data_IF_901866694576
#
_entry.id   IF_901866694576
#
_cell.length_a   1.000
_cell.length_b   1.000
_cell.length_c   1.000
_cell.angle_alpha   90.00
_cell.angle_beta   90.00
_cell.angle_gamma   90.00
#
_symmetry.space_group_name_H-M   'P 1'
#
loop_
_entity.id
_entity.type
_entity.pdbx_description
1 polymer ?
#
# COMPACT_ATOMS: atom_id res chain seq x y z
N UNK A 1 27.56 16.27 -10.30
CA UNK A 1 27.46 14.77 -11.07
C UNK A 1 27.20 13.99 -10.21
N UNK A 2 26.05 13.13 -10.19
CA UNK A 2 25.33 12.24 -9.42
C UNK A 2 25.93 11.34 -9.53
N UNK A 3 26.53 10.21 -8.53
CA UNK A 3 27.37 9.36 -8.21
C UNK A 3 26.46 8.03 -8.82
N UNK A 4 26.28 7.60 -10.04
CA UNK A 4 25.48 6.16 -10.74
C UNK A 4 25.76 4.84 -9.50
N UNK A 5 24.87 4.68 -8.74
CA UNK A 5 25.23 3.44 -8.24
C UNK A 5 24.44 2.10 -8.68
N UNK A 6 25.36 1.11 -8.97
CA UNK A 6 24.87 -0.01 -9.55
C UNK A 6 25.26 -1.05 -8.69
N UNK A 7 24.30 -2.23 -8.32
CA UNK A 7 24.69 -3.23 -7.56
C UNK A 7 23.81 -4.38 -8.21
N UNK A 8 24.23 -5.46 -8.22
CA UNK A 8 23.12 -6.93 -8.46
C UNK A 8 24.33 -7.99 -8.27
N UNK A 9 23.06 -8.67 -6.77
CA UNK A 9 23.85 -10.07 -6.31
C UNK A 9 24.13 -11.13 -7.40
N UNK A 10 25.00 -11.76 -7.31
CA UNK A 10 25.64 -12.98 -7.96
C UNK A 10 24.10 -14.23 -7.69
N UNK A 11 23.75 -13.77 -6.98
CA UNK A 11 22.55 -14.78 -6.62
C UNK A 11 21.13 -14.64 -7.42
N UNK A 12 21.10 -15.36 -8.23
CA UNK A 12 19.48 -15.16 -9.05
C UNK A 12 18.72 -16.68 -9.09
N UNK A 13 17.37 -15.79 -8.44
CA UNK A 13 16.55 -16.48 -8.48
C UNK A 13 15.31 -16.62 -9.82
N UNK A 14 14.75 -17.56 -10.21
CA UNK A 14 13.73 -17.08 -11.77
C UNK A 14 14.74 -16.14 -13.05
N UNK A 15 16.14 -16.59 -13.02
CA UNK A 15 16.94 -15.56 -13.45
C UNK A 15 17.25 -14.06 -13.42
N UNK A 16 16.60 -13.44 -12.38
CA UNK A 16 16.26 -12.28 -12.03
C UNK A 16 17.74 -11.90 -10.58
N UNK A 17 18.23 -11.16 -10.13
CA UNK A 17 19.29 -11.24 -9.32
C UNK A 17 18.46 -11.23 -8.09
N UNK A 18 18.85 -11.61 -6.62
CA UNK A 18 18.36 -11.42 -5.60
C UNK A 18 18.16 -10.25 -5.15
N UNK A 19 18.94 -9.36 -5.51
CA UNK A 19 19.12 -7.83 -4.96
C UNK A 19 19.54 -7.46 -6.10
N UNK A 20 19.07 -6.16 -6.64
CA UNK A 20 18.91 -4.88 -7.78
C UNK A 20 19.41 -4.16 -7.13
N UNK A 21 20.37 -3.13 -7.42
CA UNK A 21 20.36 -1.63 -6.70
C UNK A 21 20.71 -0.61 -7.67
N UNK A 22 19.76 0.37 -8.65
CA UNK A 22 20.08 1.00 -9.62
C UNK A 22 19.47 2.55 -9.28
N UNK A 23 20.49 3.07 -8.99
CA UNK A 23 20.08 4.88 -8.63
C UNK A 23 21.08 5.64 -9.16
N UNK A 24 20.27 6.48 -10.18
CA UNK A 24 20.84 7.64 -10.99
C UNK A 24 20.62 7.41 -12.51
N UNK A 25 20.99 8.48 -13.41
CA UNK A 25 21.21 8.34 -15.29
C UNK A 25 21.99 7.30 -15.46
N UNK A 26 21.96 7.14 -16.50
CA UNK A 26 22.86 6.05 -16.93
C UNK A 26 23.02 6.87 -18.52
N UNK A 27 24.28 7.70 -18.84
CA UNK A 27 24.59 7.79 -20.40
C UNK A 27 24.93 7.35 -21.12
N UNK A 28 25.11 6.03 -20.59
CA UNK A 28 25.97 4.93 -21.09
C UNK A 28 24.76 4.19 -21.74
N UNK A 29 23.29 4.46 -21.51
CA UNK A 29 22.92 3.47 -21.90
C UNK A 29 21.56 4.51 -22.62
N UNK A 30 21.38 5.67 -22.16
CA UNK A 30 20.78 6.14 -22.59
C UNK A 30 19.23 6.08 -21.77
N UNK A 31 19.46 5.78 -20.02
CA UNK A 31 18.57 6.03 -19.38
C UNK A 31 18.26 6.86 -18.53
N UNK A 32 17.32 7.78 -18.62
CA UNK A 32 17.57 9.24 -17.62
C UNK A 32 17.07 8.57 -15.87
N UNK A 33 16.51 7.07 -15.95
CA UNK A 33 16.15 6.63 -14.76
C UNK A 33 16.73 4.85 -14.61
N UNK A 34 17.22 4.72 -13.06
CA UNK A 34 17.77 3.95 -13.07
C UNK A 34 16.71 2.91 -12.78
N UNK A 35 16.96 1.22 -13.74
CA UNK A 35 15.74 0.59 -13.60
C UNK A 35 16.35 -0.91 -13.07
N UNK A 36 16.07 -0.87 -11.36
CA UNK A 36 16.47 -2.05 -10.90
C UNK A 36 15.87 -3.19 -10.87
N UNK A 37 16.12 -4.05 -11.70
CA UNK A 37 14.70 -5.49 -11.43
C UNK A 37 15.16 -6.46 -10.80
N UNK A 38 14.60 -7.07 -9.36
CA UNK A 38 15.49 -8.14 -9.10
C UNK A 38 14.21 -8.83 -8.17
N UNK A 39 14.09 -9.65 -7.10
CA UNK A 39 13.46 -9.96 -6.13
C UNK A 39 13.20 -9.14 -5.13
N UNK A 40 14.55 -8.19 -4.75
CA UNK A 40 14.94 -7.36 -3.65
C UNK A 40 14.93 -5.56 -4.90
N UNK A 41 14.27 -5.27 -5.34
CA UNK A 41 14.28 -4.01 -6.30
C UNK A 41 14.67 -2.52 -5.24
N UNK A 42 15.72 -1.44 -5.49
CA UNK A 42 16.18 -0.54 -5.19
C UNK A 42 16.42 0.62 -6.27
N UNK A 43 15.48 1.17 -6.58
CA UNK A 43 15.94 2.51 -7.48
C UNK A 43 14.89 3.38 -7.90
N UNK A 44 14.96 4.16 -8.99
CA UNK A 44 13.97 5.48 -9.53
C UNK A 44 12.85 4.23 -9.94
N UNK A 45 13.37 3.56 -10.52
CA UNK A 45 12.15 2.72 -11.04
C UNK A 45 12.76 1.22 -10.78
N UNK A 46 12.09 0.39 -9.58
CA UNK A 46 12.26 -0.46 -8.67
C UNK A 46 11.02 -1.53 -9.54
N UNK A 47 11.77 -2.83 -9.78
CA UNK A 47 10.34 -4.04 -9.99
C UNK A 47 10.73 -5.02 -9.45
N UNK A 48 9.99 -5.89 -8.69
CA UNK A 48 10.64 -7.09 -8.06
C UNK A 48 9.57 -7.60 -6.92
N UNK A 49 9.72 -8.54 -6.03
CA UNK A 49 9.05 -8.99 -4.98
C UNK A 49 8.57 -7.82 -4.14
N UNK A 50 9.62 -7.50 -3.36
CA UNK A 50 9.64 -6.07 -3.10
C UNK A 50 10.73 -4.77 -3.68
N UNK A 51 9.95 -3.91 -3.59
CA UNK A 51 10.47 -2.82 -4.48
C UNK A 51 10.32 -1.37 -4.03
N UNK A 52 11.50 -0.93 -4.09
CA UNK A 52 11.85 0.28 -2.79
C UNK A 52 11.94 1.26 -3.99
N UNK A 53 11.29 2.50 -4.34
CA UNK A 53 11.78 3.32 -5.28
C UNK A 53 11.11 4.43 -5.46
N UNK A 54 11.08 5.31 -6.54
CA UNK A 54 10.41 6.81 -6.83
C UNK A 54 9.38 6.26 -7.37
N UNK A 55 9.12 5.25 -8.51
CA UNK A 55 8.21 4.28 -9.36
C UNK A 55 8.59 2.39 -8.48
N UNK A 56 7.73 2.18 -7.57
CA UNK A 56 7.69 0.85 -7.29
C UNK A 56 7.03 -0.10 -7.89
N UNK A 57 7.07 -1.09 -8.44
CA UNK A 57 6.53 -2.04 -9.39
C UNK A 57 6.54 -3.90 -8.38
N UNK A 58 5.56 -4.15 -7.24
CA UNK A 58 6.06 -5.47 -6.93
C UNK A 58 4.69 -6.42 -5.99
N UNK A 59 5.05 -7.21 -5.48
CA UNK A 59 4.19 -7.88 -4.34
C UNK A 59 3.83 -6.65 -3.16
N UNK A 60 4.98 -6.12 -2.09
CA UNK A 60 5.65 -5.11 -1.74
C UNK A 60 5.58 -3.74 -2.42
N UNK A 61 5.31 -3.04 -2.60
CA UNK A 61 5.61 -1.64 -3.32
C UNK A 61 6.07 -0.40 -2.22
N UNK A 62 7.41 0.25 -2.48
CA UNK A 62 7.39 1.63 -1.29
C UNK A 62 8.12 2.12 -1.87
N UNK A 63 7.09 3.76 -2.21
CA UNK A 63 7.68 4.59 -2.88
C UNK A 63 6.73 5.53 -3.04
N UNK A 64 7.24 6.28 -4.44
CA UNK A 64 6.22 8.03 -5.00
C UNK A 64 4.78 7.32 -5.07
N UNK A 65 5.20 6.09 -6.33
CA UNK A 65 4.27 5.91 -6.96
C UNK A 65 4.41 4.11 -6.89
N UNK A 66 3.13 3.64 -6.48
CA UNK A 66 3.44 1.91 -6.17
C UNK A 66 2.82 1.31 -6.64
N UNK A 67 2.54 0.35 -7.27
CA UNK A 67 2.07 -0.70 -7.53
C UNK A 67 1.88 -2.03 -7.42
N UNK A 68 1.19 -2.71 -6.57
CA UNK A 68 1.32 -3.78 -6.08
C UNK A 68 0.50 -4.53 -5.12
N UNK A 69 0.54 -5.80 -4.59
CA UNK A 69 -0.20 -5.75 -3.92
C UNK A 69 -0.83 -5.73 -2.35
N UNK A 70 0.64 -5.05 -1.39
CA UNK A 70 0.68 -4.26 -0.59
C UNK A 70 1.34 -2.96 -0.84
N UNK A 71 0.90 -1.94 -0.46
CA UNK A 71 1.34 -0.27 -1.27
C UNK A 71 1.67 0.67 -0.50
N UNK A 72 2.88 0.96 -0.30
CA UNK A 72 2.97 2.00 0.75
C UNK A 72 3.69 3.24 0.18
N UNK A 73 3.21 4.62 -0.70
CA UNK A 73 3.45 4.99 -1.25
C UNK A 73 2.60 6.72 -1.22
N UNK A 74 2.76 7.77 -1.89
CA UNK A 74 2.39 9.16 -2.33
C UNK A 74 0.66 8.39 -2.78
N UNK A 75 0.78 7.41 -4.45
CA UNK A 75 0.29 7.32 -4.64
C UNK A 75 0.30 5.82 -4.90
N UNK A 76 -0.67 5.08 -4.30
CA UNK A 76 -0.58 4.01 -4.71
C UNK A 76 -2.01 2.19 -5.26
N UNK A 77 -2.04 1.86 -6.24
CA UNK A 77 -2.57 1.20 -6.49
C UNK A 77 -2.28 -0.14 -6.32
N UNK A 78 -3.13 -1.21 -5.86
CA UNK A 78 -3.07 -2.17 -5.50
C UNK A 78 -4.12 -2.93 -4.39
N UNK A 79 -3.94 -4.43 -3.99
CA UNK A 79 -5.20 -4.95 -3.34
C UNK A 79 -5.49 -4.34 -1.75
N UNK A 80 -4.09 -3.68 -1.14
CA UNK A 80 -3.83 -3.30 0.16
C UNK A 80 -2.92 -2.37 0.09
N UNK A 81 -3.95 -0.56 0.18
CA UNK A 81 -3.27 0.76 -0.07
C UNK A 81 -2.87 1.03 0.44
N UNK A 82 -1.56 1.86 1.10
CA UNK A 82 -1.32 2.75 2.20
C UNK A 82 -0.61 3.90 1.65
N UNK A 83 -1.89 5.19 0.99
CA UNK A 83 -1.01 6.24 0.46
C UNK A 83 -2.06 7.35 0.76
N UNK A 84 -0.89 8.45 0.43
CA UNK A 84 -2.08 9.71 0.11
C UNK A 84 -3.21 9.68 -0.67
N UNK A 85 -2.56 9.00 -1.99
CA UNK A 85 -4.16 8.67 -2.71
C UNK A 85 -3.63 7.09 -2.87
N UNK A 86 -5.10 6.84 -2.20
CA UNK A 86 -4.71 5.10 -2.71
C UNK A 86 -5.96 4.51 -3.50
N UNK A 87 -5.86 3.89 -4.55
CA UNK A 87 -6.86 2.73 -5.03
C UNK A 87 -6.36 1.60 -4.94
N UNK A 88 -7.25 1.09 -4.27
CA UNK A 88 -7.35 -0.43 -3.56
C UNK A 88 -8.40 -0.98 -2.97
N UNK A 89 -8.50 -2.90 -2.87
CA UNK A 89 -9.83 -3.36 -2.61
C UNK A 89 -10.04 -2.49 -0.77
N UNK A 90 -8.89 -2.61 -0.04
CA UNK A 90 -8.29 -2.10 0.66
C UNK A 90 -7.67 -0.93 0.65
N UNK A 91 -8.05 0.70 1.27
CA UNK A 91 -7.60 1.62 0.64
C UNK A 91 -7.44 2.36 2.17
N UNK A 92 -6.62 3.35 2.74
CA UNK A 92 -5.80 3.97 3.76
C UNK A 92 -5.09 5.08 2.93
N UNK A 93 -5.35 6.25 3.49
CA UNK A 93 -5.32 7.68 2.82
C UNK A 93 -5.59 8.81 3.19
N UNK A 94 -5.25 9.92 1.99
CA UNK A 94 -6.06 10.74 2.35
C UNK A 94 -7.03 11.17 1.52
N UNK A 95 -6.94 10.81 0.42
CA UNK A 95 -7.65 9.90 -0.80
C UNK A 95 -8.38 8.83 -0.98
N UNK A 96 -8.79 7.98 -0.83
CA UNK A 96 -9.16 6.10 -0.41
C UNK A 96 -10.63 5.99 -1.78
N UNK A 97 -10.03 5.14 -2.70
CA UNK A 97 -10.52 4.64 -3.80
C UNK A 97 -10.66 3.18 -3.08
N UNK A 98 -12.14 2.47 -2.94
CA UNK A 98 -11.79 1.20 -2.52
C UNK A 98 -13.07 0.63 -2.88
N UNK A 99 -12.60 -0.75 -2.38
CA UNK A 99 -14.12 -1.57 -1.41
C UNK A 99 -14.36 -1.29 -0.05
N UNK A 100 -13.22 -1.17 0.32
CA UNK A 100 -13.14 -0.60 1.61
C UNK A 100 -12.02 0.17 1.96
N UNK A 101 -12.66 1.70 2.40
CA UNK A 101 -12.08 2.87 2.16
C UNK A 101 -11.93 3.37 3.40
N UNK A 102 -11.04 3.83 3.66
CA UNK A 102 -10.70 5.02 4.98
C UNK A 102 -9.49 6.19 4.54
N UNK A 103 -10.23 7.07 4.56
CA UNK A 103 -9.50 8.41 4.64
C UNK A 103 -10.54 9.73 5.07
N UNK A 104 -10.12 11.35 4.52
CA UNK A 104 -10.46 12.28 4.93
C UNK A 104 -11.70 11.85 3.44
N UNK A 105 -11.42 11.69 2.41
CA UNK A 105 -11.96 11.33 1.24
C UNK A 105 -11.90 9.90 0.78
N UNK A 106 -13.16 9.08 1.36
CA UNK A 106 -13.45 7.61 0.38
C UNK A 106 -14.33 7.92 -0.29
N UNK A 107 -13.72 6.93 -1.06
CA UNK A 107 -15.26 6.27 -2.58
C UNK A 107 -15.07 4.78 -2.33
N UNK A 108 -16.29 4.21 -2.30
CA UNK A 108 -16.31 2.78 -2.36
C UNK A 108 -17.99 2.69 -1.39
N UNK A 109 -17.63 1.06 -1.77
CA UNK A 109 -19.19 0.21 -0.93
C UNK A 109 -19.10 0.22 0.02
N UNK A 110 -18.05 0.32 1.34
CA UNK A 110 -17.62 0.45 2.46
C UNK A 110 -16.91 1.67 3.00
N UNK A 111 -17.12 2.89 3.23
CA UNK A 111 -16.38 3.76 3.62
C UNK A 111 -16.18 4.03 5.17
N UNK A 112 -15.39 4.73 5.69
CA UNK A 112 -14.65 5.53 6.90
C UNK A 112 -14.45 6.76 6.72
N UNK A 113 -15.09 7.48 6.60
CA UNK A 113 -14.72 8.90 6.94
C UNK A 113 -15.16 9.87 8.13
N UNK A 114 -14.71 11.50 8.18
CA UNK A 114 -15.58 11.70 9.47
C UNK A 114 -17.01 12.17 9.71
N UNK A 115 -17.45 12.05 7.89
CA UNK A 115 -18.95 12.13 8.21
C UNK A 115 -19.71 10.58 7.82
N UNK A 116 -18.91 10.00 7.72
CA UNK A 116 -19.35 8.39 7.18
C UNK A 116 -18.78 7.27 7.57
N UNK A 117 -19.12 6.61 8.81
CA UNK A 117 -18.54 5.24 9.07
C UNK A 117 -19.46 4.34 8.87
N UNK A 118 -19.32 3.43 7.93
CA UNK A 118 -20.35 2.07 7.76
C UNK A 118 -20.13 0.51 8.78
N UNK A 119 -20.91 0.36 9.19
CA UNK A 119 -20.51 -0.86 9.83
C UNK A 119 -19.80 -2.00 9.65
N UNK A 120 -19.81 -2.32 8.28
CA UNK A 120 -19.41 -2.90 7.83
C UNK A 120 -18.00 -2.85 6.99
N UNK A 121 -17.64 -1.38 7.05
CA UNK A 121 -16.15 -1.17 6.71
C UNK A 121 -15.48 -1.30 8.40
N UNK A 122 -16.44 -0.73 9.34
CA UNK A 122 -15.42 -1.05 11.05
C UNK A 122 -15.23 -2.46 10.95
N UNK A 123 -16.17 -3.31 11.35
CA UNK A 123 -16.10 -4.98 10.94
C UNK A 123 -14.90 -5.23 10.66
N UNK A 124 -14.63 -4.37 9.26
CA UNK A 124 -13.71 -5.33 8.44
C UNK A 124 -12.00 -4.36 8.74
N UNK A 125 -12.08 -3.36 9.37
CA UNK A 125 -11.01 -2.66 10.27
C UNK A 125 -10.32 -3.02 11.44
N UNK A 126 -11.67 -3.67 12.38
CA UNK A 126 -11.83 -4.48 13.48
C UNK A 126 -11.02 -6.02 13.11
N UNK A 127 -11.32 -6.81 12.22
CA UNK A 127 -10.83 -7.86 11.75
C UNK A 127 -8.67 -7.71 11.79
N UNK A 128 -9.28 -6.97 10.86
CA UNK A 128 -8.00 -6.38 10.44
C UNK A 128 -6.63 -5.08 11.34
N UNK A 129 -6.98 -5.90 13.08
CA UNK A 129 -6.84 -5.17 14.31
C UNK A 129 -6.49 -3.18 13.88
N UNK A 130 -6.85 -2.62 13.50
CA UNK A 130 -6.57 -1.47 12.74
C UNK A 130 -7.63 -0.37 13.82
N UNK A 131 -8.70 -1.03 14.47
CA UNK A 131 -9.89 -0.38 15.05
C UNK A 131 -9.93 -1.30 16.47
N UNK A 132 -9.21 -0.71 17.06
CA UNK A 132 -9.63 -1.26 19.08
C UNK A 132 -11.01 -0.03 19.43
N UNK A 133 -12.03 -0.73 19.02
CA UNK A 133 -13.50 -0.35 19.85
C UNK A 133 -13.28 -0.86 21.52
N UNK A 134 -12.63 0.49 22.04
CA UNK A 134 -12.53 0.60 23.39
C UNK A 134 -14.05 0.74 24.29
N UNK A 135 -14.70 0.12 23.68
CA UNK A 135 -16.65 0.10 23.91
C UNK A 135 -17.16 -1.15 24.21
N UNK A 136 -16.48 -1.95 24.98
CA UNK A 136 -17.49 -3.02 26.02
C UNK A 136 -18.91 -2.28 26.33
N UNK A 137 -19.88 -1.83 25.42
CA UNK A 137 -21.43 -2.09 25.75
C UNK A 137 -21.59 -3.04 25.23
N UNK A 138 -22.22 -4.21 26.16
CA UNK A 138 -22.71 -5.38 25.78
C UNK A 138 -24.41 -4.62 25.52
N UNK A 139 -24.39 -4.97 24.33
CA UNK A 139 -26.13 -5.01 23.65
C UNK A 139 -26.73 -5.70 24.40
N UNK A 140 -27.22 -5.95 25.66
CA UNK A 140 -28.01 -6.91 26.18
C UNK A 140 -28.57 -6.01 27.50
N UNK A 141 -29.24 -5.02 27.47
CA UNK A 141 -30.04 -4.12 27.98
C UNK A 141 -31.60 -3.50 27.52
N UNK A 142 -31.51 -3.84 26.16
CA UNK A 142 -32.95 -2.72 25.53
C UNK A 142 -34.48 -3.87 25.62
N UNK A 143 -34.18 -5.14 26.39
CA UNK A 143 -35.49 -6.45 25.71
C UNK A 143 -35.35 -7.61 26.54
N UNK A 144 -35.54 -6.45 27.99
CA UNK A 144 -36.18 -7.19 29.02
C UNK A 144 -37.26 -6.07 30.07
N UNK A 145 -38.46 -6.71 29.74
CA UNK A 145 -39.51 -5.85 30.46
C UNK A 145 -39.90 -4.08 30.05
N UNK A 146 -40.60 -4.29 29.15
CA UNK A 146 -42.05 -4.14 28.90
C UNK A 146 -42.94 -5.27 28.49
N UNK A 147 -43.36 -5.40 30.22
CA UNK A 147 -44.36 -6.43 30.42
C UNK A 147 -44.14 -7.06 31.16
N UNK A 148 -44.88 -6.75 32.55
CA UNK A 148 -45.48 -6.53 33.76
C UNK A 148 -45.69 -5.78 35.07
#
# INVERSE_FOLDING_TARGET
MSRTVRYASSWKLFGWPLLSIARGPDPARQEDRGHAKGVIAFGDNATGAIAIGGVARGVVAIGGIGLGLVTLAGVGLGGFAFAGVAIAQTAFGGVAIGHYAQGGVAVGAHTITSERADHTAIVWFERLGLHRSNNSRPIEASEKKAED
#
